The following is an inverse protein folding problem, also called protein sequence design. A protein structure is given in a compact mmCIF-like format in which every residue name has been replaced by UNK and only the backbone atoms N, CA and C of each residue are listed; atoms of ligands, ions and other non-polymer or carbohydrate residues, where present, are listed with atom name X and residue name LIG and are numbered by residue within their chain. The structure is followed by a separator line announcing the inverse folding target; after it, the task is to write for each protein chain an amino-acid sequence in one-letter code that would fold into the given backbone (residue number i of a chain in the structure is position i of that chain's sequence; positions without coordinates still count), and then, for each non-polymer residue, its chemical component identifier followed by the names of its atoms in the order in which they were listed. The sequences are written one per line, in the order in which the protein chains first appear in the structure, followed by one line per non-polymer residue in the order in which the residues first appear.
data_IF_390844989914
#
_entry.id   IF_390844989914
#
_cell.length_a   1.000
_cell.length_b   1.000
_cell.length_c   1.000
_cell.angle_alpha   90.00
_cell.angle_beta   90.00
_cell.angle_gamma   90.00
#
_symmetry.space_group_name_H-M   'P 1'
#
loop_
_entity.id
_entity.type
_entity.pdbx_description
1 polymer ?
#
# COMPACT_ATOMS: atom_id res chain seq x y z
N UNK A 1 -7.28 26.65 -27.63
CA UNK A 1 -7.73 25.16 -27.39
C UNK A 1 -7.37 24.58 -26.17
N UNK A 2 -8.15 24.71 -25.20
CA UNK A 2 -7.77 24.16 -23.80
C UNK A 2 -6.32 23.91 -23.29
N UNK A 3 -5.79 24.63 -22.16
CA UNK A 3 -5.22 24.81 -21.17
C UNK A 3 -6.16 23.49 -20.12
N UNK A 4 -5.38 22.54 -19.73
CA UNK A 4 -5.66 21.96 -18.52
C UNK A 4 -4.54 21.62 -17.61
N UNK A 5 -4.57 22.22 -17.00
CA UNK A 5 -3.41 22.36 -15.75
C UNK A 5 -4.01 21.09 -15.43
N UNK A 6 -3.54 19.96 -14.99
CA UNK A 6 -3.30 18.70 -14.39
C UNK A 6 -2.22 19.24 -13.44
N UNK A 7 -2.62 20.05 -12.06
CA UNK A 7 -2.14 20.17 -10.52
C UNK A 7 -2.39 18.35 -10.10
N UNK A 8 -1.89 17.46 -10.48
CA UNK A 8 -2.16 16.06 -9.34
C UNK A 8 -1.01 16.57 -7.84
N UNK A 9 -2.07 17.38 -7.15
CA UNK A 9 -1.34 17.52 -5.73
C UNK A 9 -1.56 16.42 -5.29
N UNK A 10 -0.52 15.56 -4.86
CA UNK A 10 -0.41 14.64 -3.99
C UNK A 10 0.95 15.13 -2.54
N UNK A 11 0.10 15.97 -1.91
CA UNK A 11 1.14 16.37 -0.85
C UNK A 11 1.19 14.81 0.00
N UNK A 12 2.32 14.00 -0.31
CA UNK A 12 2.88 13.12 0.50
C UNK A 12 2.73 13.29 1.90
N UNK A 13 1.76 13.33 2.55
CA UNK A 13 1.75 13.96 4.34
C UNK A 13 2.91 12.80 4.67
N UNK A 14 4.38 13.69 4.80
CA UNK A 14 4.95 13.06 5.97
C UNK A 14 4.23 12.90 7.35
N UNK A 15 3.83 12.09 8.04
CA UNK A 15 3.58 11.78 9.89
C UNK A 15 4.97 11.42 10.58
N UNK A 16 5.05 12.92 10.74
CA UNK A 16 5.79 13.44 12.13
C UNK A 16 6.85 12.05 12.96
N UNK A 17 7.56 13.36 13.56
CA UNK A 17 8.37 12.81 14.66
C UNK A 17 7.63 12.78 15.60
N UNK A 18 8.56 11.76 16.58
CA UNK A 18 8.36 11.42 18.11
C UNK A 18 7.77 10.79 18.60
N UNK A 19 8.82 9.71 19.10
CA UNK A 19 9.42 8.73 20.34
C UNK A 19 9.15 7.24 20.32
N UNK A 20 10.64 7.08 20.15
CA UNK A 20 10.58 5.39 20.97
C UNK A 20 9.87 4.55 20.79
N UNK A 21 9.30 4.22 20.06
CA UNK A 21 8.99 2.53 19.64
C UNK A 21 9.23 2.39 17.49
N UNK A 22 9.74 1.32 17.72
CA UNK A 22 10.09 1.09 15.82
C UNK A 22 9.06 1.27 14.73
N UNK A 23 9.44 2.50 13.95
CA UNK A 23 8.41 2.14 12.84
C UNK A 23 8.08 0.95 12.23
N UNK A 24 6.38 0.79 12.29
CA UNK A 24 6.18 -0.71 12.22
C UNK A 24 5.97 -0.52 10.65
N UNK A 25 6.13 -0.15 9.63
CA UNK A 25 6.38 0.00 8.36
C UNK A 25 6.26 -1.69 7.76
N UNK A 26 5.08 -2.14 6.58
CA UNK A 26 5.03 -2.55 6.28
C UNK A 26 5.51 -2.60 4.48
N UNK A 27 5.95 -2.88 3.55
CA UNK A 27 5.46 -3.15 2.33
C UNK A 27 4.70 -3.51 1.92
N UNK A 28 4.02 -3.15 1.18
CA UNK A 28 2.92 -3.91 0.03
C UNK A 28 3.38 -4.99 -0.35
N UNK A 29 4.34 -5.08 -1.33
CA UNK A 29 4.65 -6.23 -1.71
C UNK A 29 4.63 -7.39 -0.91
N UNK A 30 5.84 -6.84 0.36
CA UNK A 30 5.65 -8.03 1.43
C UNK A 30 4.87 -8.78 2.21
N UNK A 31 3.47 -7.82 2.59
CA UNK A 31 1.76 -7.73 3.14
C UNK A 31 1.40 -8.76 2.01
N UNK A 32 1.16 -8.85 0.91
CA UNK A 32 0.65 -9.27 -0.18
C UNK A 32 0.68 -10.87 0.30
N UNK A 33 2.52 -11.02 -0.04
CA UNK A 33 3.24 -12.03 0.22
C UNK A 33 3.11 -12.57 1.46
N UNK A 34 2.95 -11.91 2.50
CA UNK A 34 2.51 -12.80 4.37
C UNK A 34 1.34 -13.35 4.37
N UNK A 35 0.46 -12.35 3.57
CA UNK A 35 -0.90 -12.97 3.64
C UNK A 35 -1.78 -13.79 2.45
N UNK A 36 -0.72 -14.05 1.69
CA UNK A 36 -0.51 -15.62 0.36
C UNK A 36 -1.62 -14.92 -0.78
N UNK A 37 -1.65 -13.46 -0.92
CA UNK A 37 -2.32 -12.32 -1.73
C UNK A 37 -1.97 -13.07 -3.09
N UNK A 38 -0.71 -13.41 -2.83
CA UNK A 38 0.38 -13.10 -4.66
C UNK A 38 1.45 -14.88 -4.06
N UNK A 39 1.03 -15.51 -5.08
CA UNK A 39 2.31 -16.95 -4.93
C UNK A 39 3.52 -16.45 -5.79
N UNK A 40 4.02 -15.50 -6.00
CA UNK A 40 5.33 -15.11 -6.44
C UNK A 40 5.56 -13.31 -6.30
N UNK A 41 6.69 -12.64 -5.68
CA UNK A 41 7.43 -11.73 -6.19
C UNK A 41 6.68 -10.99 -7.73
N UNK A 42 7.04 -12.02 -8.39
CA UNK A 42 6.54 -11.39 -9.83
C UNK A 42 5.11 -11.01 -9.90
N UNK A 43 4.01 -12.04 -9.24
CA UNK A 43 2.82 -11.96 -9.52
C UNK A 43 2.70 -10.57 -8.27
N UNK A 44 2.75 -9.92 -7.52
CA UNK A 44 2.69 -8.84 -7.00
C UNK A 44 3.72 -7.66 -7.57
N UNK A 45 4.08 -7.61 -8.60
CA UNK A 45 4.92 -7.04 -9.10
C UNK A 45 3.49 -6.60 -10.63
N UNK A 46 3.13 -7.40 -11.00
CA UNK A 46 2.14 -7.32 -11.88
C UNK A 46 0.69 -6.74 -11.27
N UNK A 47 0.42 -7.40 -10.70
CA UNK A 47 -0.97 -6.98 -9.43
C UNK A 47 -1.04 -5.84 -9.23
N UNK A 48 -0.05 -5.09 -8.88
CA UNK A 48 -0.07 -3.72 -8.19
C UNK A 48 0.47 -2.74 -9.74
N UNK A 49 0.64 -3.19 -10.40
CA UNK A 49 1.04 -2.24 -11.75
C UNK A 49 0.22 -2.36 -12.63
N UNK A 50 -0.66 -3.34 -12.38
CA UNK A 50 -2.62 -3.77 -12.92
C UNK A 50 -2.82 -2.60 -12.53
N UNK A 51 -3.35 -2.29 -11.31
CA UNK A 51 -4.30 -1.66 -10.29
C UNK A 51 -4.99 -2.63 -10.03
N UNK A 52 -4.80 -3.97 -9.92
CA UNK A 52 -5.53 -4.93 -9.07
C UNK A 52 -5.47 -4.97 -7.82
N UNK A 53 -4.80 -3.99 -7.20
CA UNK A 53 -4.62 -3.63 -5.63
C UNK A 53 -5.12 -2.17 -5.04
N UNK A 54 -5.91 -2.54 -4.18
CA UNK A 54 -6.62 -0.75 -3.24
C UNK A 54 -5.64 -1.10 -2.11
N UNK A 55 -5.25 0.49 -1.79
CA UNK A 55 -5.26 0.65 -0.05
C UNK A 55 -6.27 1.90 0.45
N UNK A 56 -6.87 1.60 1.28
CA UNK A 56 -8.01 2.21 1.33
C UNK A 56 -8.83 2.89 0.89
N UNK A 57 -9.38 1.88 -0.34
CA UNK A 57 -10.20 2.37 -1.36
C UNK A 57 -9.41 3.23 -2.36
N UNK A 58 -8.32 3.39 -2.36
CA UNK A 58 -7.71 4.00 -3.95
C UNK A 58 -6.76 2.93 -4.20
N UNK A 59 -6.76 3.02 -5.85
CA UNK A 59 -5.35 1.78 -6.34
C UNK A 59 -4.47 2.23 -6.32
N UNK A 60 -3.97 1.40 -5.76
CA UNK A 60 -2.31 1.74 -5.53
C UNK A 60 -1.67 0.55 -6.76
N UNK A 61 -0.72 1.51 -7.47
CA UNK A 61 0.03 0.71 -8.41
C UNK A 61 1.76 0.84 -8.00
N UNK A 62 2.22 1.53 -6.70
CA UNK A 62 3.58 1.63 -6.43
C UNK A 62 3.45 0.03 -5.44
N UNK A 63 4.39 -0.67 -5.74
CA UNK A 63 4.82 -2.23 -4.89
C UNK A 63 5.62 -1.60 -3.66
N UNK A 64 6.29 -0.41 -3.36
CA UNK A 64 7.11 0.15 -2.44
C UNK A 64 6.14 0.70 -1.13
N UNK A 65 4.61 1.29 -1.74
CA UNK A 65 3.73 1.69 -1.14
C UNK A 65 4.45 1.37 0.89
N UNK A 66 4.58 1.96 1.78
CA UNK A 66 4.50 1.67 2.99
C UNK A 66 3.21 1.60 3.35
N UNK A 67 2.90 0.37 4.14
CA UNK A 67 1.67 0.48 4.74
C UNK A 67 2.23 0.42 6.31
N UNK A 68 1.06 1.28 7.05
CA UNK A 68 0.70 1.73 8.33
C UNK A 68 0.08 0.61 9.40
N UNK A 69 0.26 0.21 10.54
CA UNK A 69 -1.06 -0.50 10.85
C UNK A 69 -2.13 0.85 10.94
N UNK A 70 -3.49 -0.31 10.54
CA UNK A 70 -5.00 0.59 9.96
C UNK A 70 -5.21 0.94 8.81
N UNK A 71 -4.17 0.71 8.06
CA UNK A 71 -4.31 0.22 6.32
C UNK A 71 -5.51 -0.84 5.98
N UNK A 72 -6.15 -0.51 5.00
CA UNK A 72 -6.51 -1.50 4.47
C UNK A 72 -6.22 -1.92 3.05
N UNK A 73 -5.94 -2.95 2.88
CA UNK A 73 -5.24 -3.68 1.34
C UNK A 73 -6.34 -3.89 1.05
N UNK A 74 -6.96 -4.09 -0.16
CA UNK A 74 -7.90 -4.79 -1.28
C UNK A 74 -6.95 -5.18 -2.30
N UNK A 75 -6.23 -7.05 -2.59
CA UNK A 75 -6.51 -7.81 -3.30
C UNK A 75 -6.78 -9.06 -3.88
N UNK A 76 -6.61 -8.87 -5.18
CA UNK A 76 -7.79 -10.55 -5.79
C UNK A 76 -8.83 -10.44 -5.29
N UNK A 77 -9.77 -9.73 -4.80
CA UNK A 77 -10.94 -9.36 -4.16
C UNK A 77 -11.53 -9.85 -2.63
N UNK A 78 -9.96 -9.45 -1.78
CA UNK A 78 -9.49 -9.81 -0.59
C UNK A 78 -9.14 -8.43 0.06
N UNK A 79 -9.85 -8.64 1.38
CA UNK A 79 -9.48 -7.77 1.54
C UNK A 79 -8.91 -7.49 3.05
N UNK A 80 -7.88 -7.09 3.74
CA UNK A 80 -7.14 -7.31 4.64
C UNK A 80 -6.61 -5.87 5.49
N UNK A 81 -7.24 -6.03 6.64
CA UNK A 81 -6.97 -4.87 7.29
C UNK A 81 -5.55 -5.27 8.01
N UNK A 82 -4.61 -4.57 8.01
CA UNK A 82 -3.31 -4.46 8.60
C UNK A 82 -3.23 -3.83 10.00
N UNK A 83 -2.98 -4.97 10.80
CA UNK A 83 -2.95 -5.23 12.09
C UNK A 83 -1.85 -4.78 12.81
N UNK A 84 -1.44 -3.95 14.29
CA UNK A 84 -0.40 -4.08 14.61
C UNK A 84 0.36 -5.24 15.08
N UNK A 85 -0.22 -6.07 14.97
CA UNK A 85 0.13 -8.06 15.01
C UNK A 85 0.73 -7.68 13.81
N UNK A 86 0.36 -7.72 12.97
CA UNK A 86 1.37 -8.26 11.95
C UNK A 86 2.25 -8.07 11.79
N UNK A 87 3.28 -7.11 12.38
CA UNK A 87 4.60 -6.31 12.66
C UNK A 87 5.35 -7.65 13.56
N UNK A 88 4.97 -8.44 14.64
CA UNK A 88 6.18 -9.47 14.92
C UNK A 88 6.77 -10.61 14.42
#
# INVERSE_FOLDING_TARGET
MTESENPASDENPTPVDLSASKPSIIRLDDFLKRHGLVGTGGEAKIRIQTGEVTVNGEVETRRRKQLSPGDVVEAVGETITVTPDCFE
#
